data_IF_037033776591
#
_entry.id   IF_037033776591
#
_cell.length_a   1.000
_cell.length_b   1.000
_cell.length_c   1.000
_cell.angle_alpha   90.00
_cell.angle_beta   90.00
_cell.angle_gamma   90.00
#
_symmetry.space_group_name_H-M   'P 1'
#
loop_
_entity.id
_entity.type
_entity.pdbx_description
1 polymer ?
#
# COMPACT_ATOMS: atom_id res chain seq x y z
N UNK A 1 26.50 -1.63 3.18
CA UNK A 1 25.76 -1.04 4.20
C UNK A 1 25.08 -0.16 3.86
N UNK A 2 23.71 0.14 4.01
CA UNK A 2 22.97 1.01 3.50
C UNK A 2 22.45 2.17 5.08
N UNK A 3 23.36 3.44 4.43
CA UNK A 3 23.20 4.18 5.61
C UNK A 3 22.12 4.71 5.65
N UNK A 4 20.99 5.21 6.68
CA UNK A 4 19.63 5.63 6.96
C UNK A 4 19.32 6.91 7.55
N UNK A 5 18.76 7.91 6.36
CA UNK A 5 18.79 8.83 6.95
C UNK A 5 17.07 9.78 6.50
N UNK A 6 16.13 9.10 7.66
CA UNK A 6 15.00 9.28 8.24
C UNK A 6 14.34 10.86 8.12
N UNK A 7 14.07 11.63 7.83
CA UNK A 7 13.02 12.66 7.95
C UNK A 7 12.40 12.91 9.37
N UNK A 8 12.99 12.16 10.35
CA UNK A 8 12.32 11.68 11.86
C UNK A 8 13.46 12.63 12.81
N UNK A 9 12.60 13.90 13.33
CA UNK A 9 13.16 14.84 14.16
C UNK A 9 13.87 13.38 15.11
N UNK A 10 15.28 13.97 15.75
CA UNK A 10 16.10 12.99 16.60
C UNK A 10 15.62 12.95 17.95
N UNK A 11 14.52 13.77 18.19
CA UNK A 11 13.82 13.16 19.70
C UNK A 11 12.76 11.72 19.35
N UNK A 12 12.17 11.95 18.38
CA UNK A 12 11.04 10.71 18.23
C UNK A 12 12.13 9.22 17.77
N UNK A 13 13.41 9.06 17.27
CA UNK A 13 13.88 8.40 16.98
C UNK A 13 14.26 7.54 18.07
N UNK A 14 14.72 8.25 19.42
CA UNK A 14 15.16 7.93 20.74
C UNK A 14 14.16 7.00 21.45
N UNK A 15 13.05 8.04 20.99
CA UNK A 15 11.33 7.17 22.01
C UNK A 15 10.82 5.78 21.30
N UNK A 16 10.78 5.55 20.30
CA UNK A 16 10.24 4.53 19.75
C UNK A 16 10.87 3.21 19.32
N UNK A 17 12.16 3.90 19.33
CA UNK A 17 13.06 2.46 19.11
C UNK A 17 12.81 1.72 17.70
N UNK A 18 12.85 1.83 16.87
CA UNK A 18 12.19 2.10 15.16
C UNK A 18 13.72 2.20 14.54
N UNK A 19 13.57 0.72 13.69
CA UNK A 19 14.73 1.08 12.33
C UNK A 19 13.46 1.72 11.36
N UNK A 20 14.24 2.67 10.64
CA UNK A 20 13.44 3.17 9.62
C UNK A 20 14.62 2.82 8.06
N UNK A 21 13.64 1.96 7.46
CA UNK A 21 14.50 1.30 6.16
C UNK A 21 14.12 2.19 4.51
N UNK A 22 15.48 2.68 4.19
CA UNK A 22 14.99 3.34 2.94
C UNK A 22 16.19 2.44 2.05
N UNK A 23 14.91 1.67 0.79
CA UNK A 23 15.55 1.15 -0.20
C UNK A 23 15.34 1.26 -1.66
N UNK A 24 15.64 0.81 -2.78
CA UNK A 24 14.91 0.21 -3.64
C UNK A 24 13.48 -0.24 -3.89
N UNK A 25 12.28 -0.15 -4.56
CA UNK A 25 10.80 -0.35 -4.34
C UNK A 25 11.75 -1.84 -5.07
N UNK A 26 12.39 -2.36 -6.30
CA UNK A 26 12.83 -3.38 -6.73
C UNK A 26 13.12 -4.10 -5.86
N UNK A 27 14.03 -3.72 -4.85
CA UNK A 27 15.04 -4.94 -3.61
C UNK A 27 13.97 -5.33 -2.75
N UNK A 28 13.06 -4.20 -1.91
CA UNK A 28 12.30 -4.81 -1.20
C UNK A 28 10.80 -5.38 -2.24
N UNK A 29 10.79 -5.42 -2.93
CA UNK A 29 9.71 -6.55 -3.76
C UNK A 29 10.41 -7.47 -3.82
N UNK A 30 11.86 -7.35 -4.59
CA UNK A 30 12.49 -8.91 -4.61
C UNK A 30 12.44 -9.15 -2.98
N UNK A 31 12.67 -9.18 -2.31
CA UNK A 31 13.08 -9.92 -0.70
C UNK A 31 11.70 -10.32 -0.54
N UNK A 32 10.74 -9.54 -0.69
CA UNK A 32 9.25 -10.24 -0.50
C UNK A 32 9.28 -11.42 -1.09
N UNK A 33 9.13 -11.27 -2.35
CA UNK A 33 8.72 -12.19 -3.40
C UNK A 33 9.52 -13.79 -2.78
N UNK A 34 10.97 -13.31 -2.55
CA UNK A 34 11.89 -14.76 -1.91
C UNK A 34 11.41 -15.07 -0.93
N UNK A 35 10.99 -14.26 0.17
CA UNK A 35 10.94 -14.87 1.01
C UNK A 35 9.14 -15.72 0.84
N UNK A 36 8.45 -14.74 0.51
CA UNK A 36 6.74 -15.55 0.31
C UNK A 36 6.96 -16.99 -0.39
N UNK A 37 7.78 -16.86 -1.53
CA UNK A 37 7.92 -18.48 -2.38
C UNK A 37 8.63 -19.25 -1.08
N UNK A 38 9.78 -19.28 0.14
CA UNK A 38 10.49 -19.86 0.53
C UNK A 38 9.05 -20.52 1.87
N UNK A 39 8.45 -19.69 1.71
CA UNK A 39 7.14 -19.68 2.62
C UNK A 39 5.90 -21.09 1.99
N UNK A 40 6.40 -20.99 0.97
CA UNK A 40 5.00 -21.97 -0.04
C UNK A 40 4.28 -21.12 -1.12
N UNK A 41 4.47 -19.44 -0.88
CA UNK A 41 3.19 -18.74 -2.05
C UNK A 41 3.56 -19.38 -3.20
N UNK A 42 2.84 -19.49 -3.80
CA UNK A 42 2.37 -19.87 -5.26
C UNK A 42 2.16 -18.49 -6.04
N UNK A 43 3.47 -17.60 -6.45
CA UNK A 43 2.96 -16.59 -7.55
C UNK A 43 2.91 -16.94 -8.74
N UNK A 44 1.95 -16.52 -9.41
CA UNK A 44 1.45 -16.94 -10.94
C UNK A 44 1.83 -14.99 -11.61
N UNK A 45 2.77 -14.90 -12.77
CA UNK A 45 3.19 -13.84 -13.36
C UNK A 45 2.44 -14.13 -14.86
N UNK A 46 2.29 -12.60 -14.92
CA UNK A 46 1.19 -12.73 -16.79
C UNK A 46 -0.39 -13.18 -16.07
N UNK A 47 -0.37 -12.69 -14.75
CA UNK A 47 -2.20 -13.47 -14.89
C UNK A 47 -2.76 -12.07 -14.56
N UNK A 48 -3.31 -11.57 -15.37
CA UNK A 48 -4.30 -10.28 -14.98
C UNK A 48 -5.67 -10.82 -15.05
N UNK A 49 -6.09 -9.97 -13.74
CA UNK A 49 -7.75 -9.82 -13.42
C UNK A 49 -8.40 -9.57 -14.54
N UNK A 50 -9.60 -10.41 -14.97
CA UNK A 50 -10.73 -9.08 -15.97
C UNK A 50 -11.75 -9.41 -15.01
N UNK A 51 -12.30 -10.25 -13.77
CA UNK A 51 -13.38 -10.19 -13.55
C UNK A 51 -13.35 -10.71 -12.19
N UNK A 52 -14.26 -10.46 -11.51
CA UNK A 52 -15.05 -10.90 -9.83
C UNK A 52 -16.11 -11.10 -9.66
N UNK A 53 -17.08 -12.15 -8.98
CA UNK A 53 -17.83 -12.90 -8.96
C UNK A 53 -17.50 -12.46 -6.91
N UNK A 54 -18.14 -10.97 -6.47
CA UNK A 54 -18.29 -10.72 -5.11
C UNK A 54 -19.12 -10.88 -4.75
N UNK A 55 -20.09 -11.75 -5.04
CA UNK A 55 -21.75 -11.85 -3.89
C UNK A 55 -21.77 -13.43 -3.95
N UNK A 56 -21.34 -14.32 -4.31
CA UNK A 56 -21.21 -15.90 -4.55
C UNK A 56 -20.36 -16.29 -3.15
N UNK A 57 -21.07 -17.31 -2.85
CA UNK A 57 -20.21 -18.15 -1.70
C UNK A 57 -19.09 -18.46 -1.42
N UNK A 58 -18.57 -18.45 -2.61
CA UNK A 58 -17.13 -18.40 -3.01
C UNK A 58 -16.56 -17.32 -3.65
N UNK A 59 -15.51 -16.51 -4.11
CA UNK A 59 -15.09 -15.36 -4.98
C UNK A 59 -14.66 -16.30 -5.90
N UNK A 60 -15.42 -16.34 -7.45
CA UNK A 60 -15.03 -16.82 -8.63
C UNK A 60 -14.71 -15.46 -9.05
N UNK A 61 -13.09 -16.01 -9.74
CA UNK A 61 -12.38 -14.81 -10.35
C UNK A 61 -11.87 -15.50 -11.80
N UNK A 62 -12.78 -14.55 -12.65
CA UNK A 62 -12.14 -14.41 -13.80
C UNK A 62 -10.97 -14.22 -14.60
N UNK A 63 -10.03 -14.63 -15.14
CA UNK A 63 -8.85 -14.46 -15.82
C UNK A 63 -8.90 -13.38 -17.28
N UNK A 64 -7.78 -13.02 -17.89
CA UNK A 64 -8.25 -12.55 -19.09
C UNK A 64 -7.86 -13.23 -19.76
N UNK A 65 -7.52 -14.43 -19.40
CA UNK A 65 -7.26 -15.91 -20.74
C UNK A 65 -8.12 -16.82 -20.17
N UNK A 66 -9.66 -16.06 -19.47
CA UNK A 66 -11.24 -16.76 -19.87
C UNK A 66 -11.07 -17.84 -18.65
N UNK A 67 -9.88 -18.15 -17.99
CA UNK A 67 -9.60 -19.13 -16.91
C UNK A 67 -10.60 -18.79 -16.01
N UNK A 68 -11.45 -19.61 -14.95
CA UNK A 68 -11.49 -19.47 -13.70
C UNK A 68 -11.37 -20.09 -12.63
N UNK A 69 -11.18 -19.39 -11.53
CA UNK A 69 -10.74 -19.73 -9.85
C UNK A 69 -11.56 -19.40 -8.74
N UNK A 70 -12.13 -20.39 -8.26
CA UNK A 70 -12.57 -20.14 -6.76
C UNK A 70 -11.47 -19.84 -5.86
N UNK A 71 -11.63 -19.22 -4.93
CA UNK A 71 -11.06 -18.90 -3.53
C UNK A 71 -11.93 -18.89 -2.70
N UNK A 72 -11.60 -18.61 -1.26
CA UNK A 72 -12.44 -18.60 -0.01
C UNK A 72 -12.65 -17.01 0.05
N UNK A 73 -11.73 -16.42 -0.28
CA UNK A 73 -11.18 -15.01 0.10
C UNK A 73 -10.10 -14.87 -1.24
N UNK A 74 -10.86 -13.43 -1.19
CA UNK A 74 -10.05 -12.63 -2.60
C UNK A 74 -9.16 -11.75 -1.98
N UNK A 75 -7.80 -10.72 -1.65
CA UNK A 75 -7.18 -9.87 -0.92
C UNK A 75 -6.78 -9.48 -2.42
N UNK A 76 -7.55 -8.21 -2.72
CA UNK A 76 -7.28 -7.44 -3.77
C UNK A 76 -6.07 -6.27 -3.19
N UNK A 77 -5.59 -6.41 -4.03
CA UNK A 77 -4.00 -5.28 -3.81
C UNK A 77 -3.33 -5.00 -5.08
N UNK A 78 -4.27 -4.58 -6.17
CA UNK A 78 -4.15 -3.93 -7.76
C UNK A 78 -3.91 -2.98 -7.65
N UNK A 79 -3.55 -2.20 -6.15
CA UNK A 79 -3.48 -0.46 -6.59
C UNK A 79 -4.43 0.39 -6.63
N UNK A 80 -3.86 1.69 -6.91
CA UNK A 80 -4.37 3.09 -6.82
C UNK A 80 -5.76 3.21 -8.52
N UNK A 81 -5.56 2.09 -9.80
CA UNK A 81 -6.71 1.75 -10.78
C UNK A 81 -7.04 0.37 -10.26
N UNK A 82 -7.27 0.07 -9.49
CA UNK A 82 -8.17 -1.08 -8.70
C UNK A 82 -9.34 -1.43 -9.85
N UNK A 83 -9.10 -2.65 -10.48
CA UNK A 83 -10.33 -2.94 -10.81
C UNK A 83 -11.62 -3.21 -10.61
N UNK A 84 -10.76 -4.13 -9.40
CA UNK A 84 -11.96 -5.35 -8.08
C UNK A 84 -12.29 -4.24 -7.79
N UNK A 85 -11.90 -3.37 -6.99
CA UNK A 85 -12.71 -1.84 -6.27
C UNK A 85 -13.85 -1.60 -7.00
N UNK A 86 -13.90 -1.23 -8.13
CA UNK A 86 -15.02 -0.65 -8.88
C UNK A 86 -15.64 -1.95 -9.66
N UNK A 87 -15.32 -3.24 -8.93
CA UNK A 87 -16.43 -4.07 -9.21
C UNK A 87 -17.51 -4.43 -7.59
N UNK A 88 -16.60 -4.29 -6.35
CA UNK A 88 -16.60 -4.73 -5.48
C UNK A 88 -17.41 -2.99 -4.18
N UNK A 89 -16.43 -2.52 -4.41
CA UNK A 89 -17.01 -1.44 -3.44
C UNK A 89 -17.86 -0.10 -4.52
N UNK A 90 -17.12 -0.17 -5.71
CA UNK A 90 -18.01 0.63 -6.75
C UNK A 90 -16.95 1.62 -7.43
N UNK A 91 -16.99 2.72 -8.68
CA UNK A 91 -15.59 3.73 -8.48
C UNK A 91 -15.73 4.90 -7.64
N UNK A 92 -14.68 5.31 -7.93
CA UNK A 92 -14.09 6.58 -7.42
C UNK A 92 -13.07 7.38 -8.24
N UNK A 93 -13.49 8.19 -8.46
CA UNK A 93 -12.72 9.73 -8.83
C UNK A 93 -11.49 9.52 -8.45
N UNK A 94 -10.37 9.67 -9.28
CA UNK A 94 -9.03 9.33 -8.71
C UNK A 94 -8.60 10.73 -9.21
N UNK A 95 -7.70 11.75 -8.14
CA UNK A 95 -7.74 12.85 -8.68
C UNK A 95 -6.31 13.29 -8.78
N UNK A 96 -5.87 14.15 -9.57
CA UNK A 96 -4.34 14.07 -10.63
C UNK A 96 -4.00 15.93 -10.69
N UNK A 97 -3.70 16.19 -9.02
CA UNK A 97 -3.47 17.49 -9.13
C UNK A 97 -1.91 18.06 -8.86
N UNK A 98 -1.30 16.95 -9.01
CA UNK A 98 0.63 17.81 -9.43
C UNK A 98 1.22 16.15 -10.06
N UNK A 99 2.43 16.76 -11.00
CA UNK A 99 3.02 15.45 -11.33
C UNK A 99 4.53 15.86 -10.80
N UNK A 100 5.40 14.82 -10.19
CA UNK A 100 7.32 15.02 -9.77
C UNK A 100 7.65 14.29 -10.25
N UNK A 101 8.95 14.87 -10.81
CA UNK A 101 10.05 14.10 -11.01
C UNK A 101 11.13 13.87 -10.13
N UNK A 102 11.72 12.39 -10.33
CA UNK A 102 12.91 12.11 -9.72
C UNK A 102 13.12 11.05 -10.68
N UNK A 103 14.58 11.06 -10.30
CA UNK A 103 15.74 9.98 -11.19
C UNK A 103 16.41 9.02 -10.20
N UNK A 104 17.13 7.88 -10.90
CA UNK A 104 18.02 7.53 -9.83
C UNK A 104 19.20 7.81 -10.81
N UNK A 105 20.37 7.92 -10.07
CA UNK A 105 21.71 8.76 -10.45
C UNK A 105 22.71 7.78 -10.10
N UNK A 106 23.81 7.82 -10.51
CA UNK A 106 24.73 6.85 -10.11
C UNK A 106 25.99 7.67 -9.07
N UNK A 107 25.70 7.01 -7.94
CA UNK A 107 26.61 7.78 -7.25
C UNK A 107 28.08 7.98 -7.24
N UNK A 108 28.55 7.78 -8.00
CA UNK A 108 30.02 7.79 -8.69
C UNK A 108 29.91 8.71 -9.39
N UNK A 109 29.09 8.75 -10.51
CA UNK A 109 29.00 9.89 -11.51
C UNK A 109 28.65 11.06 -10.79
N UNK A 110 27.31 10.78 -9.61
CA UNK A 110 27.07 12.43 -8.80
C UNK A 110 28.32 12.71 -7.90
N UNK A 111 29.62 12.28 -7.57
CA UNK A 111 30.39 12.55 -7.05
C UNK A 111 31.42 13.57 -7.87
N UNK A 112 31.00 13.29 -9.05
CA UNK A 112 32.12 14.22 -10.05
C UNK A 112 31.75 15.39 -10.45
N UNK A 113 30.34 16.24 -9.69
CA UNK A 113 29.48 16.93 -10.03
C UNK A 113 29.32 18.02 -8.06
N UNK A 114 30.42 19.03 -7.87
CA UNK A 114 29.96 19.97 -6.82
C UNK A 114 29.04 20.52 -6.36
N UNK A 115 28.41 20.49 -7.16
CA UNK A 115 27.08 21.35 -7.45
C UNK A 115 25.80 20.36 -7.10
N UNK A 116 26.13 19.10 -7.02
CA UNK A 116 25.04 18.15 -6.70
C UNK A 116 24.83 17.43 -5.41
N UNK A 117 26.61 17.92 -4.80
CA UNK A 117 26.29 17.24 -3.26
C UNK A 117 25.13 17.09 -2.38
N UNK A 118 24.54 18.39 -2.89
CA UNK A 118 23.36 18.69 -1.73
C UNK A 118 21.93 17.67 -2.21
N UNK A 119 22.21 16.81 -3.03
CA UNK A 119 21.29 15.38 -3.68
C UNK A 119 22.02 14.19 -3.47
N UNK A 120 22.95 14.16 -2.73
CA UNK A 120 23.41 13.29 -2.55
C UNK A 120 22.79 12.24 -1.05
N UNK A 121 21.93 13.50 -0.33
CA UNK A 121 20.87 13.24 0.75
C UNK A 121 19.56 13.03 0.82
N UNK A 122 19.10 13.22 -0.85
CA UNK A 122 17.11 12.95 -0.81
C UNK A 122 17.20 12.30 -2.01
N UNK A 123 16.00 11.49 -2.13
CA UNK A 123 16.03 10.52 -3.27
C UNK A 123 14.28 9.96 -2.75
N UNK A 124 13.42 9.72 -4.52
CA UNK A 124 12.26 9.03 -4.48
C UNK A 124 11.08 9.62 -5.76
N UNK A 125 10.53 8.53 -6.31
CA UNK A 125 9.36 9.27 -7.29
C UNK A 125 8.48 8.06 -6.69
N UNK A 126 7.15 9.06 -7.38
CA UNK A 126 5.63 8.43 -7.28
C UNK A 126 4.75 9.47 -8.12
N UNK A 127 3.77 8.70 -8.68
CA UNK A 127 2.56 9.40 -9.30
C UNK A 127 1.23 10.06 -8.41
N UNK A 128 0.84 10.87 -8.03
CA UNK A 128 -0.13 11.52 -7.30
C UNK A 128 -1.34 11.20 -7.72
N UNK A 129 -1.96 9.96 -7.16
CA UNK A 129 -3.41 9.91 -6.89
C UNK A 129 -3.48 9.69 -5.51
N UNK A 130 -4.87 9.90 -5.51
CA UNK A 130 -5.64 9.85 -4.19
C UNK A 130 -7.12 9.42 -4.72
N UNK A 131 -7.23 8.46 -3.66
CA UNK A 131 -9.02 7.92 -3.69
C UNK A 131 -9.46 8.54 -2.90
N UNK A 132 -10.91 9.33 -2.88
CA UNK A 132 -11.54 9.43 -1.35
C UNK A 132 -12.38 8.05 -0.57
N UNK A 133 -12.37 8.56 0.49
CA UNK A 133 -12.57 7.53 1.74
C UNK A 133 -13.87 6.92 1.56
N UNK A 134 -13.71 5.25 1.32
CA UNK A 134 -14.27 4.49 0.86
C UNK A 134 -15.51 4.62 1.72
N UNK A 135 -16.61 4.27 1.25
CA UNK A 135 -17.60 3.86 2.64
C UNK A 135 -17.68 2.22 3.47
N UNK A 136 -16.59 1.42 2.66
CA UNK A 136 -16.66 0.16 3.18
C UNK A 136 -15.18 -0.40 2.73
N UNK A 137 -14.15 -1.82 2.71
CA UNK A 137 -13.25 -1.96 1.97
C UNK A 137 -13.74 -3.41 1.84
N UNK A 138 -14.71 -4.20 2.17
CA UNK A 138 -14.85 -5.53 1.97
C UNK A 138 -16.37 -5.80 1.18
N UNK A 139 -16.17 -6.70 0.63
CA UNK A 139 -17.54 -6.82 -0.69
C UNK A 139 -18.78 -7.45 0.62
N UNK A 140 -20.23 -7.32 0.36
CA UNK A 140 -20.94 -8.00 1.17
C UNK A 140 -21.00 -8.81 1.54
N UNK A 141 -20.41 -9.71 1.53
CA UNK A 141 -20.26 -11.41 1.82
C UNK A 141 -19.26 -11.68 3.24
N UNK A 142 -17.98 -9.98 2.93
CA UNK A 142 -16.80 -10.20 3.29
C UNK A 142 -16.15 -11.45 2.99
N UNK A 143 -16.05 -11.68 1.61
CA UNK A 143 -15.14 -12.46 0.80
C UNK A 143 -13.99 -11.95 -0.52
N UNK A 144 -14.20 -10.56 -0.59
CA UNK A 144 -13.82 -9.78 -1.07
C UNK A 144 -12.77 -8.53 -0.23
N UNK A 145 -11.73 -8.41 -0.34
CA UNK A 145 -11.05 -7.12 0.88
C UNK A 145 -10.02 -6.33 -0.26
N UNK A 146 -10.39 -5.11 0.50
CA UNK A 146 -9.37 -4.28 -0.58
C UNK A 146 -8.23 -4.03 0.71
N UNK A 147 -7.18 -3.97 -0.04
CA UNK A 147 -5.62 -3.25 0.86
C UNK A 147 -5.18 -2.33 0.13
N UNK A 148 -3.73 -2.02 1.00
CA UNK A 148 -3.38 -0.86 0.44
C UNK A 148 -3.57 0.24 -1.09
N UNK A 149 -3.12 0.40 -1.85
CA UNK A 149 -3.44 1.75 -2.94
C UNK A 149 -5.08 1.36 -2.99
N UNK A 150 -5.04 0.23 -3.63
CA UNK A 150 -6.83 -0.02 -3.66
C UNK A 150 -7.58 0.48 -2.98
N UNK A 151 -7.44 0.37 -1.58
CA UNK A 151 -8.57 0.78 -0.12
C UNK A 151 -8.17 2.02 0.27
N UNK A 152 -7.08 2.80 0.26
CA UNK A 152 -6.11 3.88 0.75
C UNK A 152 -5.40 4.28 0.15
N UNK A 153 -5.22 4.51 -0.97
CA UNK A 153 -4.34 5.39 -1.96
C UNK A 153 -4.15 6.05 -1.48
N UNK A 154 -2.88 6.62 -1.15
CA UNK A 154 -2.58 8.37 -0.81
C UNK A 154 -1.06 8.96 -0.71
N UNK A 155 -1.33 10.49 -0.39
CA UNK A 155 0.35 11.01 -0.91
C UNK A 155 1.04 10.68 -0.88
N UNK A 156 1.75 10.82 -1.95
CA UNK A 156 2.88 9.79 -1.68
C UNK A 156 4.37 10.66 -0.71
N UNK A 157 3.86 12.38 -0.43
CA UNK A 157 4.71 12.59 0.64
C UNK A 157 4.51 12.03 2.14
N UNK A 158 3.82 11.68 2.01
CA UNK A 158 3.13 11.00 3.42
C UNK A 158 4.13 9.45 3.62
N UNK A 159 5.17 9.31 3.00
CA UNK A 159 6.19 8.18 3.15
C UNK A 159 5.53 6.74 3.43
N UNK A 160 4.32 6.78 3.33
CA UNK A 160 3.68 5.72 4.15
C UNK A 160 3.21 4.30 3.48
N UNK A 161 2.02 4.65 2.38
CA UNK A 161 1.76 3.50 1.24
C UNK A 161 2.41 2.27 1.75
N UNK A 162 3.52 1.72 1.57
CA UNK A 162 4.37 0.80 1.58
C UNK A 162 4.09 -0.11 2.94
N UNK A 163 4.45 0.88 3.55
CA UNK A 163 4.25 0.53 5.56
C UNK A 163 2.75 0.29 5.96
N UNK A 164 1.51 1.00 5.17
CA UNK A 164 0.23 0.97 5.60
C UNK A 164 0.04 -0.79 4.81
N UNK A 165 0.22 -0.52 3.59
CA UNK A 165 -0.01 -1.90 2.99
C UNK A 165 0.68 -3.04 3.36
N UNK A 166 1.82 -3.17 4.31
CA UNK A 166 2.15 -4.24 5.09
C UNK A 166 1.64 -4.57 6.59
N UNK A 167 1.29 -3.56 6.96
CA UNK A 167 0.35 -2.90 8.23
C UNK A 167 -0.89 -3.76 8.20
N UNK A 168 -1.57 -3.74 6.65
CA UNK A 168 -2.78 -4.42 6.31
C UNK A 168 -2.83 -5.46 6.41
N UNK A 169 -1.63 -6.06 5.46
CA UNK A 169 -1.68 -7.70 5.39
C UNK A 169 -1.50 -8.16 6.69
N UNK A 170 -0.71 -7.53 7.43
CA UNK A 170 -0.20 -8.17 8.90
C UNK A 170 -1.63 -8.28 9.78
N UNK A 171 -2.26 -7.53 9.54
CA UNK A 171 -3.74 -7.06 10.11
C UNK A 171 -4.61 -8.02 10.05
N UNK A 172 -4.98 -7.78 8.60
CA UNK A 172 -5.89 -8.89 8.20
C UNK A 172 -5.34 -10.74 8.21
N UNK A 173 -4.09 -10.97 8.14
CA UNK A 173 -3.72 -12.34 8.58
C UNK A 173 -4.11 -12.81 10.07
N UNK A 174 -3.44 -11.30 10.92
CA UNK A 174 -4.14 -12.01 12.03
C UNK A 174 -5.84 -12.00 12.96
N UNK A 175 -6.29 -11.04 11.66
CA UNK A 175 -7.85 -11.48 12.33
C UNK A 175 -8.36 -12.57 11.43
N UNK A 176 -7.73 -13.23 10.61
CA UNK A 176 -8.41 -14.51 9.60
C UNK A 176 -7.90 -15.23 10.80
N UNK A 177 -7.00 -15.29 11.00
CA UNK A 177 -6.26 -16.59 11.97
C UNK A 177 -6.96 -16.73 13.71
N UNK A 178 -7.81 -15.95 13.85
CA UNK A 178 -8.30 -15.92 14.88
C UNK A 178 -9.99 -15.99 14.91
N UNK A 179 -10.78 -15.80 13.59
CA UNK A 179 -11.69 -15.52 13.40
C UNK A 179 -12.29 -16.77 13.55
N UNK A 180 -13.88 -16.99 13.59
CA UNK A 180 -14.19 -18.54 13.27
C UNK A 180 -14.47 -19.02 11.55
N UNK A 181 -14.80 -17.72 11.04
CA UNK A 181 -15.48 -17.26 9.83
C UNK A 181 -14.35 -16.72 9.01
N UNK A 182 -14.45 -16.50 7.78
CA UNK A 182 -13.43 -15.50 6.81
C UNK A 182 -14.50 -14.01 6.80
N UNK A 183 -15.48 -14.02 6.66
CA UNK A 183 -16.81 -12.86 6.98
C UNK A 183 -16.42 -12.44 8.30
N UNK A 184 -16.48 -12.81 9.37
CA UNK A 184 -15.60 -12.08 10.70
C UNK A 184 -14.06 -12.08 10.44
N UNK A 185 -13.64 -12.28 10.20
CA UNK A 185 -12.07 -12.05 10.22
C UNK A 185 -11.90 -10.69 9.28
N UNK A 186 -12.61 -10.64 8.23
CA UNK A 186 -12.51 -9.00 7.28
C UNK A 186 -13.48 -8.41 7.85
N UNK A 187 -14.57 -8.27 8.84
CA UNK A 187 -15.32 -7.49 9.08
C UNK A 187 -14.73 -6.93 10.60
N UNK A 188 -14.04 -8.03 11.14
CA UNK A 188 -13.15 -7.24 12.34
C UNK A 188 -11.63 -6.31 11.91
N UNK A 189 -11.43 -6.60 10.66
CA UNK A 189 -10.07 -6.08 10.17
C UNK A 189 -10.30 -4.87 9.42
N UNK A 190 -11.58 -4.45 8.79
CA UNK A 190 -11.73 -2.90 8.34
C UNK A 190 -11.62 -1.70 9.06
N UNK A 191 -12.63 -1.99 10.54
CA UNK A 191 -12.67 -0.93 11.35
C UNK A 191 -11.32 -0.63 12.23
N UNK A 192 -10.37 -1.56 12.03
CA UNK A 192 -9.07 -1.37 12.67
C UNK A 192 -8.12 -0.78 11.63
N UNK A 193 -8.39 -0.62 10.67
CA UNK A 193 -7.77 -0.26 10.01
C UNK A 193 -7.87 0.95 9.11
N UNK A 194 -9.09 1.28 9.02
CA UNK A 194 -10.12 2.37 8.09
C UNK A 194 -9.65 3.78 9.22
N UNK A 195 -9.62 3.51 10.67
CA UNK A 195 -9.36 4.26 11.46
C UNK A 195 -7.70 4.53 11.39
N UNK A 196 -7.21 3.67 11.52
CA UNK A 196 -5.56 3.77 11.28
C UNK A 196 -5.29 5.08 10.27
N UNK A 197 -5.90 4.74 8.94
CA UNK A 197 -5.39 5.76 8.25
C UNK A 197 -6.41 7.05 8.28
N UNK A 198 -7.64 7.00 8.66
CA UNK A 198 -8.42 8.15 8.93
C UNK A 198 -7.50 9.34 10.17
N UNK A 199 -6.82 8.45 11.17
CA UNK A 199 -5.92 9.02 12.01
C UNK A 199 -4.99 9.71 11.53
N UNK A 200 -4.13 8.93 10.32
CA UNK A 200 -3.41 9.24 9.62
C UNK A 200 -3.32 10.54 8.93
N UNK A 201 -4.46 10.55 8.24
CA UNK A 201 -4.86 11.85 7.38
C UNK A 201 -5.08 12.92 8.12
N UNK A 202 -5.33 12.91 9.72
CA UNK A 202 -5.61 14.18 10.26
C UNK A 202 -4.41 14.37 10.64
N UNK A 203 -3.81 13.84 11.50
CA UNK A 203 -2.06 14.44 11.53
C UNK A 203 -1.55 14.90 10.58
N UNK A 204 -1.72 14.85 8.67
CA UNK A 204 -0.90 15.13 7.51
C UNK A 204 -1.87 16.61 7.83
N UNK A 205 -3.14 16.62 7.89
CA UNK A 205 -3.79 17.82 7.94
C UNK A 205 -3.40 18.92 8.78
N UNK A 206 -3.21 18.33 9.74
CA UNK A 206 -2.85 19.46 11.26
C UNK A 206 -0.92 19.88 10.65
N UNK A 207 -0.23 18.75 10.55
CA UNK A 207 0.81 19.23 10.21
C UNK A 207 1.08 20.45 8.93
N UNK A 208 0.45 20.62 7.95
CA UNK A 208 0.19 21.05 6.88
C UNK A 208 -0.33 22.39 7.35
N UNK A 209 -1.08 22.88 8.60
CA UNK A 209 -1.67 24.01 9.25
C UNK A 209 -0.58 24.73 9.62
N UNK A 210 0.11 23.55 10.60
CA UNK A 210 1.11 24.22 11.30
C UNK A 210 2.48 24.69 10.35
N UNK A 211 2.99 24.55 9.37
CA UNK A 211 3.84 24.86 8.23
C UNK A 211 3.56 25.76 7.32
N UNK A 212 2.24 26.01 7.52
CA UNK A 212 1.24 27.35 6.76
C UNK A 212 1.55 28.95 7.98
N UNK A 213 1.82 28.33 8.79
CA UNK A 213 1.93 29.67 9.67
C UNK A 213 3.06 29.83 10.57
N UNK A 214 4.26 29.40 10.07
CA UNK A 214 5.63 29.67 10.24
C UNK A 214 6.14 30.40 9.21
#
# INVERSE_FOLDING_TARGET
MATCYTICPPPCRKRLQVANLECLRSDLLGILLARATELGAVCRFGASVADIDAEADRSLLTMENEQTFLFDLVIASDGIRSKTRTKTVGSVNVIHPVTVYSINVDREKLKQHKDLEIFLNRSGFWNFLDIPELGTWTSKNGRVVLIGDAAHAMRPFAARGAGSSIEDSACLAKCISRASSIPEGTAVFEPIRSLCQWLGHLCALYLSKLNKEA
#
